data_IF_028477326636
#
_entry.id   IF_028477326636
#
_cell.length_a   1.000
_cell.length_b   1.000
_cell.length_c   1.000
_cell.angle_alpha   90.00
_cell.angle_beta   90.00
_cell.angle_gamma   90.00
#
_symmetry.space_group_name_H-M   'P 1'
#
loop_
_entity.id
_entity.type
_entity.pdbx_description
1 polymer ?
#
# COMPACT_ATOMS: atom_id res chain seq x y z
N UNK A 1 -6.17 -33.57 -20.54
CA UNK A 1 -6.22 -34.03 -19.37
C UNK A 1 -5.67 -32.93 -18.21
N UNK A 2 -7.03 -32.14 -17.38
CA UNK A 2 -6.80 -31.42 -16.55
C UNK A 2 -6.18 -32.04 -15.86
N UNK A 3 -5.10 -31.19 -14.71
CA UNK A 3 -3.92 -31.69 -13.73
C UNK A 3 -4.86 -31.07 -12.43
N UNK A 4 -5.76 -32.78 -11.75
CA UNK A 4 -6.32 -32.07 -10.81
C UNK A 4 -6.09 -31.12 -9.37
N UNK A 5 -6.64 -31.18 -8.58
CA UNK A 5 -6.74 -30.01 -7.56
C UNK A 5 -5.60 -30.52 -6.04
N UNK A 6 -4.91 -31.60 -6.41
CA UNK A 6 -3.83 -32.37 -5.14
C UNK A 6 -2.31 -31.79 -6.58
N UNK A 7 -2.64 -32.22 -7.59
CA UNK A 7 -1.30 -31.92 -8.39
C UNK A 7 -0.76 -30.30 -8.22
N UNK A 8 -1.78 -29.20 -7.93
CA UNK A 8 -1.75 -27.81 -7.86
C UNK A 8 -1.06 -27.58 -6.99
N UNK A 9 -1.90 -27.72 -6.11
CA UNK A 9 -1.27 -27.45 -4.25
C UNK A 9 0.30 -28.20 -4.14
N UNK A 10 0.88 -29.11 -4.91
CA UNK A 10 1.67 -29.56 -5.00
C UNK A 10 2.80 -28.60 -5.55
N UNK A 11 2.79 -28.21 -6.64
CA UNK A 11 3.51 -27.44 -7.29
C UNK A 11 3.51 -25.82 -6.30
N UNK A 12 2.48 -25.30 -6.05
CA UNK A 12 2.32 -24.03 -5.22
C UNK A 12 3.44 -24.22 -4.29
N UNK A 13 3.35 -25.27 -3.33
CA UNK A 13 4.69 -25.64 -2.30
C UNK A 13 6.07 -25.61 -3.14
N UNK A 14 6.39 -26.39 -3.99
CA UNK A 14 7.73 -26.27 -4.85
C UNK A 14 7.94 -25.22 -5.15
N UNK A 15 7.01 -23.75 -5.67
CA UNK A 15 7.65 -22.93 -5.79
C UNK A 15 7.83 -21.84 -4.79
N UNK A 16 7.09 -21.76 -3.25
CA UNK A 16 6.89 -21.60 -2.70
C UNK A 16 7.92 -22.22 -1.82
N UNK A 17 8.55 -22.73 -1.37
CA UNK A 17 9.62 -23.60 -0.80
C UNK A 17 11.01 -23.39 -1.43
N UNK A 18 10.88 -23.06 -2.48
CA UNK A 18 11.91 -22.69 -3.45
C UNK A 18 12.42 -21.23 -3.55
N UNK A 19 11.48 -20.03 -3.27
CA UNK A 19 11.24 -18.86 -2.80
C UNK A 19 11.51 -18.30 -2.14
N UNK A 20 11.07 -18.90 -0.60
CA UNK A 20 11.51 -18.91 -0.05
C UNK A 20 12.50 -19.06 0.95
N UNK A 21 13.62 -19.66 0.40
CA UNK A 21 15.38 -20.01 0.60
C UNK A 21 15.95 -18.83 0.03
N UNK A 22 15.49 -17.66 -0.38
CA UNK A 22 15.92 -16.43 -0.94
C UNK A 22 15.13 -15.22 -0.94
N UNK A 23 13.63 -15.32 -0.60
CA UNK A 23 13.14 -14.09 -0.34
C UNK A 23 11.70 -14.22 0.34
N UNK A 24 11.70 -13.16 0.89
CA UNK A 24 10.36 -12.89 1.63
C UNK A 24 9.21 -12.52 1.29
N UNK A 25 7.90 -12.72 1.36
CA UNK A 25 6.67 -11.69 0.57
C UNK A 25 6.60 -10.95 1.50
N UNK A 26 6.45 -10.34 1.18
CA UNK A 26 5.57 -8.99 1.79
C UNK A 26 4.30 -8.63 1.02
N UNK A 27 3.40 -8.07 1.55
CA UNK A 27 1.92 -7.99 0.61
C UNK A 27 1.40 -6.95 1.18
N UNK A 28 0.97 -6.06 0.70
CA UNK A 28 0.63 -4.26 0.56
C UNK A 28 -0.92 -4.40 0.45
N UNK A 29 -1.67 -4.40 1.47
CA UNK A 29 -3.10 -4.01 1.51
C UNK A 29 -3.34 -2.51 1.67
N UNK A 30 -4.56 -2.33 1.85
CA UNK A 30 -5.14 -0.81 2.10
C UNK A 30 -6.61 -0.98 3.07
N UNK A 31 -7.42 -1.88 2.79
CA UNK A 31 -8.49 -2.26 3.33
C UNK A 31 -9.00 -3.55 2.96
N UNK A 32 -10.27 -3.62 3.58
CA UNK A 32 -11.25 -4.98 2.97
C UNK A 32 -12.19 -4.78 3.15
N UNK A 33 -13.08 -4.63 2.06
CA UNK A 33 -14.41 -3.95 1.81
C UNK A 33 -15.39 -5.60 2.26
N UNK A 34 -16.62 -5.53 3.06
CA UNK A 34 -17.71 -6.17 2.71
C UNK A 34 -18.15 -6.88 1.34
N UNK A 35 -18.37 -8.34 0.85
CA UNK A 35 -18.71 -8.55 -0.35
C UNK A 35 -19.73 -7.57 -1.20
N UNK A 36 -20.79 -7.39 0.21
CA UNK A 36 -22.09 -6.57 -0.29
C UNK A 36 -22.20 -5.04 -0.84
N UNK A 37 -20.26 -4.45 -0.61
CA UNK A 37 -20.35 -2.74 -0.95
C UNK A 37 -20.23 -2.86 -1.86
N UNK A 38 -20.87 -1.75 -3.00
CA UNK A 38 -21.68 -1.53 -4.34
C UNK A 38 -20.03 -0.42 -4.52
N UNK A 39 -19.08 -0.80 -4.90
CA UNK A 39 -17.83 -0.27 -5.85
C UNK A 39 -17.51 0.44 -6.96
N UNK A 40 -18.64 0.46 -7.47
CA UNK A 40 -18.77 1.56 -8.61
C UNK A 40 -18.81 2.76 -8.30
N UNK A 41 -19.17 3.45 -7.28
CA UNK A 41 -18.72 4.57 -6.89
C UNK A 41 -17.98 5.20 -5.48
N UNK A 42 -17.44 4.07 -5.12
CA UNK A 42 -16.57 4.24 -4.23
C UNK A 42 -15.16 3.75 -4.36
N UNK A 43 -14.17 3.48 -3.79
CA UNK A 43 -13.07 2.60 -4.06
C UNK A 43 -12.23 2.47 -5.57
N UNK A 44 -12.58 3.84 -6.27
CA UNK A 44 -12.10 3.91 -7.78
C UNK A 44 -10.37 3.55 -7.80
N UNK A 45 -9.59 3.65 -6.78
CA UNK A 45 -8.33 3.15 -6.90
C UNK A 45 -7.81 1.64 -6.67
N UNK A 46 -9.47 0.97 -6.20
CA UNK A 46 -9.35 -0.23 -6.03
C UNK A 46 -8.58 -1.06 -5.02
N UNK A 47 -8.37 -0.45 -3.93
CA UNK A 47 -7.42 -0.45 -2.67
C UNK A 47 -8.15 -1.32 -1.55
N UNK A 48 -9.63 -1.44 -1.45
CA UNK A 48 -10.44 -1.81 -0.47
C UNK A 48 -10.58 -3.41 -1.80
N UNK A 49 -9.73 -4.75 -0.89
CA UNK A 49 -10.24 -5.76 -1.50
C UNK A 49 -11.74 -6.35 -0.69
N UNK A 50 -12.53 -7.22 -1.55
CA UNK A 50 -13.66 -7.69 -0.97
C UNK A 50 -13.27 -9.14 -0.19
N UNK A 51 -14.01 -9.43 0.97
CA UNK A 51 -13.98 -10.11 2.18
C UNK A 51 -13.08 -11.41 1.84
N UNK A 52 -14.46 -11.84 0.43
CA UNK A 52 -13.83 -13.68 0.15
C UNK A 52 -13.31 -13.50 -0.71
N UNK A 53 -12.23 -12.82 -1.58
CA UNK A 53 -10.98 -12.09 -2.40
C UNK A 53 -9.87 -12.70 -1.17
N UNK A 54 -10.32 -11.75 -0.14
CA UNK A 54 -9.11 -11.69 1.12
C UNK A 54 -8.79 -12.71 1.34
N UNK A 55 -9.76 -13.23 1.98
CA UNK A 55 -10.09 -15.06 2.41
C UNK A 55 -9.44 -16.30 1.35
N UNK A 56 -10.10 -15.85 0.42
CA UNK A 56 -9.40 -16.76 -0.67
C UNK A 56 -7.74 -16.65 -0.72
N UNK A 57 -7.45 -15.64 -0.69
CA UNK A 57 -5.76 -15.29 -0.85
C UNK A 57 -5.18 -15.86 0.54
N UNK A 58 -5.69 -15.81 1.46
CA UNK A 58 -5.24 -15.73 3.01
C UNK A 58 -4.91 -17.74 2.90
N UNK A 59 -6.05 -18.03 2.62
CA UNK A 59 -6.40 -19.90 2.09
C UNK A 59 -5.61 -20.94 1.50
N UNK A 60 -5.02 -19.49 0.12
CA UNK A 60 -4.47 -20.52 -0.62
C UNK A 60 -2.93 -20.01 0.04
N UNK A 61 -2.33 -19.13 0.59
CA UNK A 61 -1.19 -19.13 1.18
C UNK A 61 -0.74 -19.98 2.19
N UNK A 62 -1.66 -20.16 3.11
CA UNK A 62 -1.63 -21.37 4.02
C UNK A 62 -1.89 -23.12 2.90
N UNK A 63 -2.17 -23.02 2.02
CA UNK A 63 -2.08 -23.99 1.30
C UNK A 63 -1.34 -24.30 0.55
N UNK A 64 -0.21 -23.37 0.04
CA UNK A 64 1.26 -23.17 -0.48
C UNK A 64 2.56 -23.42 0.82
N UNK A 65 1.92 -23.44 2.04
CA UNK A 65 3.05 -23.80 2.88
C UNK A 65 3.81 -22.09 3.09
N UNK A 66 3.02 -20.96 3.15
CA UNK A 66 3.75 -19.83 3.78
C UNK A 66 3.42 -19.84 5.20
N UNK A 67 4.44 -19.37 6.30
CA UNK A 67 4.36 -19.10 7.59
C UNK A 67 4.19 -17.62 7.19
N UNK A 68 3.45 -17.51 8.45
CA UNK A 68 2.92 -15.94 8.24
C UNK A 68 3.95 -15.05 9.73
N UNK A 69 4.37 -14.17 9.34
CA UNK A 69 5.60 -13.01 9.95
C UNK A 69 4.81 -12.03 10.55
N UNK A 70 5.24 -11.56 11.88
CA UNK A 70 4.53 -10.39 12.72
C UNK A 70 6.22 -9.93 12.40
N UNK A 71 5.57 -8.20 13.10
CA UNK A 71 6.56 -7.36 13.03
C UNK A 71 8.01 -7.80 13.87
N UNK A 72 7.70 -8.51 15.14
CA UNK A 72 9.67 -8.85 16.00
C UNK A 72 10.09 -9.22 14.69
N UNK A 73 9.30 -10.22 13.52
CA UNK A 73 10.56 -11.18 12.58
C UNK A 73 10.57 -10.12 11.30
N UNK A 74 9.71 -9.17 11.35
CA UNK A 74 10.20 -7.87 10.29
C UNK A 74 11.78 -7.08 11.05
N UNK A 75 11.41 -6.88 12.49
CA UNK A 75 12.43 -5.95 13.30
C UNK A 75 13.72 -7.14 13.08
N UNK A 76 13.35 -8.26 13.30
CA UNK A 76 14.42 -9.46 13.15
C UNK A 76 15.24 -9.47 11.85
N UNK A 77 14.55 -9.27 11.08
CA UNK A 77 15.18 -9.12 9.83
C UNK A 77 16.26 -7.89 9.24
N UNK A 78 15.71 -7.24 10.13
CA UNK A 78 16.28 -5.65 9.77
C UNK A 78 17.60 -5.61 10.09
N UNK A 79 17.37 -6.03 11.52
CA UNK A 79 18.84 -5.80 12.53
C UNK A 79 19.78 -6.91 11.87
N UNK A 80 19.22 -7.87 11.75
CA UNK A 80 20.32 -9.23 11.21
C UNK A 80 21.01 -9.23 9.93
N UNK A 81 20.13 -8.43 8.77
CA UNK A 81 20.28 -8.60 7.61
C UNK A 81 20.16 -10.05 7.00
N UNK A 82 19.33 -10.40 7.64
CA UNK A 82 18.90 -12.00 7.28
C UNK A 82 17.42 -12.25 6.98
N UNK A 83 17.15 -13.61 5.89
CA UNK A 83 16.01 -13.95 6.21
C UNK A 83 15.17 -14.87 7.04
N UNK A 84 14.30 -14.81 7.13
CA UNK A 84 13.53 -15.71 8.23
C UNK A 84 13.82 -17.64 6.69
N UNK A 85 13.87 -18.59 7.83
CA UNK A 85 13.94 -19.89 7.30
C UNK A 85 12.91 -20.29 6.35
N UNK A 86 12.39 -21.21 4.81
CA UNK A 86 11.37 -21.20 4.83
C UNK A 86 10.60 -20.14 4.18
N UNK A 87 9.75 -20.76 3.77
CA UNK A 87 8.82 -19.87 2.48
C UNK A 87 8.33 -18.45 3.81
N UNK A 88 7.85 -17.51 3.67
CA UNK A 88 7.90 -16.32 4.65
C UNK A 88 6.81 -15.29 4.26
N UNK A 89 5.60 -14.61 4.67
CA UNK A 89 4.58 -13.83 4.16
C UNK A 89 4.34 -12.83 5.92
N UNK A 90 4.55 -11.58 5.10
CA UNK A 90 3.91 -10.43 6.05
C UNK A 90 2.82 -10.09 5.33
N UNK A 91 1.52 -9.94 5.96
CA UNK A 91 0.32 -9.32 5.71
C UNK A 91 0.43 -7.80 6.06
N UNK A 92 0.50 -6.59 5.45
CA UNK A 92 0.51 -5.30 6.05
C UNK A 92 -0.52 -4.58 5.32
N UNK A 93 -1.11 -3.72 6.30
CA UNK A 93 -2.13 -2.96 5.71
C UNK A 93 -1.60 -1.66 5.95
N UNK A 94 -2.11 -0.33 5.23
CA UNK A 94 -1.76 1.28 5.15
C UNK A 94 -2.21 1.62 5.19
N UNK A 95 -2.57 3.17 5.67
CA UNK A 95 -3.38 4.14 5.59
C UNK A 95 -4.05 4.15 7.34
N UNK A 96 -4.64 3.24 7.73
CA UNK A 96 -5.35 2.91 9.30
C UNK A 96 -6.70 2.68 8.92
N UNK A 97 -7.87 2.24 7.70
CA UNK A 97 -9.03 1.96 7.54
C UNK A 97 -9.84 1.01 8.69
N UNK A 98 -10.79 1.64 9.21
CA UNK A 98 -11.65 0.84 10.35
C UNK A 98 -11.72 -0.63 9.67
N UNK A 99 -12.01 -0.65 8.21
CA UNK A 99 -12.49 -2.10 7.56
C UNK A 99 -11.30 -3.27 7.84
N UNK A 100 -10.15 -3.02 8.33
CA UNK A 100 -8.91 -3.41 8.87
C UNK A 100 -9.62 -4.57 9.96
N UNK A 101 -10.00 -3.65 10.82
CA UNK A 101 -10.96 -4.08 12.13
C UNK A 101 -12.00 -5.29 11.83
N UNK A 102 -13.27 -4.17 10.99
CA UNK A 102 -14.37 -5.01 10.91
C UNK A 102 -14.33 -5.83 9.81
N UNK A 103 -13.95 -6.03 8.92
CA UNK A 103 -13.36 -7.29 7.79
C UNK A 103 -12.38 -7.69 7.49
N UNK A 104 -10.79 -7.47 7.40
CA UNK A 104 -9.82 -8.37 7.71
C UNK A 104 -9.61 -9.27 8.71
N UNK A 105 -9.70 -8.49 9.94
CA UNK A 105 -9.57 -8.86 11.45
C UNK A 105 -10.32 -10.69 11.83
N UNK A 106 -11.53 -10.60 11.32
CA UNK A 106 -12.61 -11.81 11.16
C UNK A 106 -11.87 -12.71 10.14
N UNK A 107 -11.32 -12.63 9.06
CA UNK A 107 -10.67 -13.24 8.40
C UNK A 107 -9.42 -13.93 8.98
N UNK A 108 -8.68 -13.37 9.43
CA UNK A 108 -7.36 -13.18 9.81
C UNK A 108 -7.49 -14.30 11.05
N UNK A 109 -8.30 -13.59 12.12
CA UNK A 109 -8.47 -14.23 13.59
C UNK A 109 -8.43 -15.75 13.78
N UNK A 110 -9.30 -16.07 13.35
CA UNK A 110 -9.90 -17.65 13.04
C UNK A 110 -8.57 -18.63 12.50
N UNK A 111 -7.61 -18.02 11.50
CA UNK A 111 -6.73 -18.39 10.89
C UNK A 111 -5.29 -18.46 12.06
N UNK A 112 -5.23 -17.83 12.83
CA UNK A 112 -4.00 -17.38 14.07
C UNK A 112 -3.28 -16.51 12.91
N UNK A 113 -3.88 -15.42 12.28
CA UNK A 113 -2.35 -15.26 10.92
C UNK A 113 -1.93 -13.64 11.58
N UNK A 114 -0.96 -13.41 11.81
CA UNK A 114 -0.61 -11.73 12.39
C UNK A 114 -0.67 -11.17 11.47
N UNK A 115 -1.03 -9.71 11.33
CA UNK A 115 -0.88 -8.73 10.56
C UNK A 115 -0.09 -7.61 10.68
N UNK A 116 0.33 -6.43 10.15
CA UNK A 116 0.96 -4.80 10.28
C UNK A 116 -0.08 -4.08 9.95
N UNK A 117 -0.35 -2.97 10.34
CA UNK A 117 -1.40 -2.16 10.24
C UNK A 117 -0.52 -0.64 10.36
N UNK A 118 -0.34 0.19 9.30
CA UNK A 118 0.59 1.51 9.06
C UNK A 118 -0.09 2.75 9.51
N UNK A 119 -0.24 3.31 10.49
CA UNK A 119 -1.04 4.18 10.52
C UNK A 119 -1.27 5.86 10.11
N UNK A 120 -2.08 6.35 9.67
CA UNK A 120 -1.81 8.11 8.99
C UNK A 120 -1.77 8.56 10.78
N UNK A 121 -1.28 9.38 11.44
CA UNK A 121 -1.48 9.72 12.46
C UNK A 121 -2.90 10.76 12.97
N UNK A 122 -3.23 11.72 11.49
CA UNK A 122 -3.82 12.63 11.93
C UNK A 122 -5.35 11.84 11.54
N UNK A 123 -5.20 11.11 10.62
CA UNK A 123 -6.77 10.01 10.19
C UNK A 123 -6.90 9.31 11.36
N UNK A 124 -6.45 8.39 12.12
CA UNK A 124 -6.70 8.17 13.44
C UNK A 124 -7.19 8.41 14.64
N UNK A 125 -6.24 9.56 14.68
CA UNK A 125 -6.41 10.68 16.49
C UNK A 125 -7.19 11.54 15.97
N UNK A 126 -7.34 12.29 15.29
CA UNK A 126 -8.39 13.63 14.18
C UNK A 126 -9.51 13.56 13.71
N UNK A 127 -9.73 11.78 13.18
CA UNK A 127 -10.52 11.76 12.25
C UNK A 127 -10.54 12.67 10.77
N UNK A 128 -9.49 13.33 10.52
CA UNK A 128 -8.83 13.83 9.68
C UNK A 128 -9.11 12.96 8.25
N UNK A 129 -9.83 12.98 7.29
CA UNK A 129 -9.51 12.28 5.94
C UNK A 129 -8.86 12.19 5.39
N UNK A 130 -8.62 10.90 4.55
CA UNK A 130 -7.41 11.50 3.75
C UNK A 130 -7.74 12.12 2.38
N UNK A 131 -6.53 12.72 2.38
CA UNK A 131 -7.12 14.28 0.73
C UNK A 131 -7.25 12.88 -0.18
N UNK A 132 -6.71 11.84 -0.84
CA UNK A 132 -7.16 11.11 -2.00
C UNK A 132 -8.23 10.49 -1.64
N UNK A 133 -9.05 10.61 -0.36
CA UNK A 133 -10.33 9.98 -0.17
C UNK A 133 -11.64 11.19 -0.75
N UNK A 134 -11.43 12.56 -0.13
CA UNK A 134 -11.82 13.46 -0.02
C UNK A 134 -11.83 14.04 -1.96
N UNK A 135 -10.77 13.55 -2.76
CA UNK A 135 -10.48 13.98 -3.89
C UNK A 135 -11.25 13.20 -4.33
N UNK A 136 -11.49 11.67 -4.38
CA UNK A 136 -12.19 10.31 -5.37
C UNK A 136 -13.56 11.22 -5.00
N UNK A 137 -14.24 11.20 -3.28
CA UNK A 137 -15.62 11.71 -3.28
C UNK A 137 -15.99 12.78 -4.00
N UNK A 138 -14.93 13.44 -3.49
CA UNK A 138 -15.32 15.35 -4.56
C UNK A 138 -15.52 15.04 -6.01
N UNK A 139 -14.87 14.09 -6.26
CA UNK A 139 -15.01 14.59 -7.94
C UNK A 139 -16.12 13.15 -8.52
N UNK A 140 -16.54 11.96 -7.94
CA UNK A 140 -17.46 11.03 -7.93
C UNK A 140 -18.88 11.38 -7.75
N UNK A 141 -18.97 12.44 -6.66
CA UNK A 141 -20.51 13.27 -6.84
C UNK A 141 -20.56 14.89 -7.07
N UNK A 142 -19.12 14.91 -7.94
CA UNK A 142 -19.66 16.98 -8.93
C UNK A 142 -21.04 15.99 -9.40
N UNK A 143 -21.81 18.01 -9.63
CA UNK A 143 -22.73 17.91 -9.92
C UNK A 143 -22.70 18.87 -11.54
N UNK A 144 -21.64 19.15 -11.73
CA UNK A 144 -20.91 19.99 -13.11
C UNK A 144 -20.34 18.96 -13.85
N UNK A 145 -20.85 18.89 -15.46
CA UNK A 145 -20.25 18.24 -15.98
C UNK A 145 -18.73 18.32 -16.55
N UNK A 146 -18.27 19.23 -16.30
CA UNK A 146 -16.70 19.51 -16.34
C UNK A 146 -16.03 20.25 -15.55
N UNK A 147 -15.22 21.06 -15.22
CA UNK A 147 -14.02 21.58 -13.93
C UNK A 147 -13.12 22.03 -14.95
N UNK A 148 -12.61 23.47 -15.14
CA UNK A 148 -11.58 23.87 -15.30
C UNK A 148 -10.58 24.14 -13.98
N UNK A 149 -9.49 23.42 -13.61
CA UNK A 149 -8.35 23.73 -13.08
C UNK A 149 -7.13 23.73 -13.70
N UNK A 150 -6.22 24.52 -12.91
CA UNK A 150 -5.19 25.24 -12.66
C UNK A 150 -4.01 23.62 -12.66
N UNK A 151 -3.55 22.89 -13.25
CA UNK A 151 -2.48 22.15 -13.10
C UNK A 151 -0.90 22.37 -13.50
N UNK A 152 -0.34 22.93 -12.41
CA UNK A 152 1.03 23.43 -12.71
C UNK A 152 1.60 24.48 -13.60
N UNK A 153 0.01 25.86 -13.54
CA UNK A 153 0.35 26.73 -14.41
C UNK A 153 -0.16 26.32 -15.96
N UNK A 154 -0.91 25.46 -16.31
CA UNK A 154 -1.55 25.04 -17.33
C UNK A 154 -3.22 24.94 -17.09
N UNK A 155 -3.67 25.79 -17.57
CA UNK A 155 -5.28 25.25 -17.02
C UNK A 155 -5.93 24.05 -18.12
N UNK A 156 -6.82 23.50 -17.32
CA UNK A 156 -7.08 22.69 -17.74
C UNK A 156 -8.68 22.12 -17.92
N UNK A 157 -9.38 21.76 -18.87
CA UNK A 157 -10.75 21.43 -18.39
C UNK A 157 -11.00 19.94 -18.71
N UNK A 158 -11.35 19.44 -17.09
CA UNK A 158 -11.58 17.79 -16.90
C UNK A 158 -12.62 17.68 -17.30
N UNK A 159 -13.70 17.06 -17.86
CA UNK A 159 -14.64 16.26 -18.29
C UNK A 159 -15.16 15.35 -17.02
N UNK A 160 -16.49 15.70 -16.51
CA UNK A 160 -16.76 14.74 -15.88
C UNK A 160 -18.15 13.78 -15.77
N UNK A 161 -18.43 13.97 -17.08
CA UNK A 161 -19.61 13.17 -18.03
C UNK A 161 -19.41 11.95 -17.56
N UNK A 162 -20.29 11.28 -16.74
CA UNK A 162 -20.16 9.78 -16.40
C UNK A 162 -18.42 9.02 -15.61
N UNK A 163 -18.66 7.88 -15.23
CA UNK A 163 -17.59 7.57 -14.31
C UNK A 163 -16.50 7.01 -14.73
N UNK A 164 -16.33 6.91 -16.09
CA UNK A 164 -14.87 6.71 -16.67
C UNK A 164 -13.99 7.67 -16.81
N UNK A 165 -14.40 9.15 -17.12
CA UNK A 165 -14.34 10.97 -17.46
C UNK A 165 -13.95 11.03 -15.95
N UNK A 166 -15.18 10.83 -14.65
CA UNK A 166 -14.88 11.12 -13.41
C UNK A 166 -13.41 10.26 -13.08
N UNK A 167 -13.00 9.16 -13.56
CA UNK A 167 -11.71 8.44 -12.72
C UNK A 167 -10.78 9.44 -13.49
N UNK A 168 -11.01 9.27 -14.97
CA UNK A 168 -9.69 10.43 -15.47
C UNK A 168 -9.22 11.28 -14.67
N UNK A 169 -10.14 12.45 -14.52
CA UNK A 169 -10.15 13.51 -13.83
C UNK A 169 -9.27 13.18 -12.60
N UNK A 170 -10.05 12.44 -11.72
CA UNK A 170 -9.58 12.22 -10.44
C UNK A 170 -7.87 11.70 -10.42
N UNK A 171 -7.47 11.03 -11.47
CA UNK A 171 -6.48 10.12 -11.66
C UNK A 171 -5.30 11.66 -11.81
N UNK A 172 -6.17 12.14 -12.57
CA UNK A 172 -5.36 13.57 -13.29
C UNK A 172 -5.07 14.67 -11.87
N UNK A 173 -5.89 14.69 -11.45
CA UNK A 173 -5.78 15.51 -10.15
C UNK A 173 -4.61 15.02 -9.36
N UNK A 174 -5.31 13.83 -8.75
CA UNK A 174 -4.31 13.29 -7.49
C UNK A 174 -2.99 12.77 -8.29
N UNK A 175 -2.47 12.52 -9.16
CA UNK A 175 -1.25 12.52 -9.81
C UNK A 175 -0.59 14.04 -9.91
N UNK A 176 -1.10 15.27 -10.16
CA UNK A 176 -0.69 16.60 -9.76
C UNK A 176 -0.18 16.50 -8.17
N UNK A 177 -1.62 15.99 -7.21
CA UNK A 177 -1.56 16.77 -5.67
C UNK A 177 0.10 15.62 -5.32
N UNK A 178 0.03 14.02 -5.86
CA UNK A 178 1.45 13.75 -5.26
C UNK A 178 2.45 14.32 -5.37
N UNK A 179 2.35 15.08 -6.26
CA UNK A 179 4.00 16.18 -6.33
C UNK A 179 3.89 16.94 -5.18
N UNK A 180 3.28 17.86 -4.98
CA UNK A 180 3.15 19.32 -4.27
C UNK A 180 3.51 18.77 -2.95
N UNK A 181 3.58 19.53 -1.52
CA UNK A 181 3.94 20.07 -0.29
C UNK A 181 2.47 19.90 0.28
N UNK A 182 2.04 19.81 1.13
CA UNK A 182 0.86 19.54 1.71
C UNK A 182 -0.31 20.73 2.06
N UNK A 183 0.48 21.65 2.17
CA UNK A 183 0.02 23.09 2.25
C UNK A 183 -0.84 23.68 0.60
N UNK A 184 0.51 23.67 -0.43
CA UNK A 184 0.04 23.59 -1.76
C UNK A 184 -0.94 22.70 -1.78
N UNK A 185 -0.77 21.50 -1.78
CA UNK A 185 -1.53 20.34 -2.40
C UNK A 185 -3.53 20.87 -1.86
N UNK A 186 -3.03 20.97 -0.31
CA UNK A 186 -4.32 21.76 0.15
C UNK A 186 -5.19 23.13 -0.48
N UNK A 187 -4.39 23.86 -0.58
CA UNK A 187 -4.80 25.01 -1.30
C UNK A 187 -5.64 24.91 -2.93
N UNK A 188 -4.85 23.59 -3.57
CA UNK A 188 -5.70 23.65 -4.85
C UNK A 188 -6.58 22.12 -4.77
N UNK A 189 -6.57 21.66 -3.79
CA UNK A 189 -7.95 20.51 -3.58
C UNK A 189 -9.50 21.64 -2.94
N UNK A 190 -9.27 22.67 -1.96
CA UNK A 190 -10.04 23.79 -1.99
C UNK A 190 -10.45 24.39 -2.80
N UNK A 191 -9.59 24.58 -4.20
CA UNK A 191 -10.22 25.48 -5.22
C UNK A 191 -10.85 24.25 -5.81
N UNK A 192 -10.47 23.50 -6.06
CA UNK A 192 -10.92 21.94 -6.89
C UNK A 192 -12.40 22.05 -6.20
N UNK A 193 -12.42 21.67 -4.87
CA UNK A 193 -13.63 21.86 -4.24
C UNK A 193 -14.77 22.62 -4.21
N UNK A 194 -13.98 23.91 -4.52
CA UNK A 194 -15.16 24.90 -4.64
C UNK A 194 -16.00 24.88 -5.88
N UNK A 195 -14.99 24.29 -7.20
CA UNK A 195 -15.54 24.22 -8.83
C UNK A 195 -16.58 22.85 -8.69
N UNK A 196 -16.21 22.08 -7.97
CA UNK A 196 -17.10 20.56 -8.22
C UNK A 196 -18.47 20.63 -7.96
N UNK A 197 -19.22 22.07 -7.32
CA UNK A 197 -20.23 21.68 -6.99
C UNK A 197 -20.89 20.39 -6.08
N UNK A 198 -19.85 20.14 -5.49
CA UNK A 198 -19.87 18.66 -4.71
C UNK A 198 -20.75 18.85 -3.60
N UNK A 199 -21.69 17.90 -3.31
CA UNK A 199 -22.40 18.19 -2.01
C UNK A 199 -21.25 17.84 -0.60
N UNK A 200 -21.66 18.91 0.36
CA UNK A 200 -21.06 18.36 1.57
C UNK A 200 -21.33 17.39 2.47
N UNK A 201 -21.01 16.15 1.93
CA UNK A 201 -21.30 15.11 2.62
C UNK A 201 -20.38 14.13 3.13
N UNK A 202 -20.77 13.57 4.17
CA UNK A 202 -19.79 12.50 5.04
C UNK A 202 -18.83 11.81 4.03
N UNK A 203 -17.95 11.33 4.24
CA UNK A 203 -16.72 10.25 3.78
C UNK A 203 -17.83 9.33 3.75
N UNK A 204 -17.97 7.94 3.05
CA UNK A 204 -18.37 6.85 2.80
C UNK A 204 -17.90 5.89 4.16
N UNK A 205 -18.67 5.03 4.59
CA UNK A 205 -18.17 4.22 5.71
C UNK A 205 -16.38 3.45 5.58
N UNK A 206 -16.72 3.11 4.07
CA UNK A 206 -15.05 2.56 3.71
C UNK A 206 -14.33 3.13 3.95
N UNK A 207 -14.61 4.52 3.85
CA UNK A 207 -12.80 5.65 4.38
C UNK A 207 -13.10 5.58 5.74
N UNK A 208 -13.55 5.34 6.97
CA UNK A 208 -13.95 5.51 8.19
C UNK A 208 -12.27 5.39 8.89
N UNK A 209 -11.93 5.88 9.64
CA UNK A 209 -10.30 5.89 10.15
C UNK A 209 -10.46 4.78 11.13
N UNK A 210 -9.51 3.76 11.66
CA UNK A 210 -9.64 2.68 12.43
C UNK A 210 -9.90 3.94 14.71
N UNK A 211 -10.57 3.56 15.16
CA UNK A 211 -10.95 4.13 16.50
C UNK A 211 -9.86 3.64 17.27
N UNK A 212 -9.26 4.21 18.86
CA UNK A 212 -8.70 3.75 19.59
C UNK A 212 -8.81 2.24 19.79
N UNK A 213 -10.12 2.17 20.25
CA UNK A 213 -10.27 0.90 20.70
C UNK A 213 -10.55 -0.05 19.77
N UNK A 214 -10.25 -0.02 18.53
CA UNK A 214 -10.81 -0.94 17.37
C UNK A 214 -8.91 -0.94 17.18
N UNK A 215 -8.17 -0.05 17.45
CA UNK A 215 -6.56 -0.48 17.18
C UNK A 215 -5.81 -1.32 18.67
N UNK A 216 -6.46 -1.39 19.20
CA UNK A 216 -6.10 -2.12 20.75
C UNK A 216 -6.50 -3.29 20.39
N UNK A 217 -7.75 -3.67 19.70
CA UNK A 217 -8.46 -5.10 19.26
C UNK A 217 -7.76 -5.32 18.80
N UNK A 218 -7.18 -4.67 17.31
CA UNK A 218 -6.20 -5.60 16.78
C UNK A 218 -4.99 -5.86 17.57
N UNK A 219 -4.02 -5.31 18.30
CA UNK A 219 -3.19 -5.48 18.99
C UNK A 219 -3.28 -6.30 19.80
N UNK A 220 -4.28 -6.73 20.46
CA UNK A 220 -4.44 -8.22 21.60
C UNK A 220 -5.00 -9.38 20.16
N UNK A 221 -5.23 -8.86 18.80
CA UNK A 221 -4.99 -9.97 18.15
C UNK A 221 -3.74 -10.38 17.43
N UNK A 222 -2.81 -9.77 17.48
CA UNK A 222 -1.29 -10.36 17.73
C UNK A 222 -1.34 -9.02 16.00
N UNK A 223 -1.89 -8.24 16.15
CA UNK A 223 -1.39 -7.12 14.86
C UNK A 223 0.05 -6.45 15.39
N UNK A 224 0.89 -5.50 14.61
CA UNK A 224 2.18 -4.79 15.06
C UNK A 224 1.57 -3.16 14.03
N UNK A 225 1.44 -2.32 14.82
CA UNK A 225 1.41 -0.77 14.18
C UNK A 225 2.46 -0.54 14.54
N UNK A 226 2.31 0.09 12.95
CA UNK A 226 3.47 1.16 12.64
C UNK A 226 2.42 2.29 12.05
N UNK A 227 3.82 3.16 11.90
CA UNK A 227 3.37 4.88 11.45
C UNK A 227 3.89 4.92 10.20
N UNK A 228 2.39 5.54 9.05
CA UNK A 228 2.55 5.84 8.41
C UNK A 228 2.45 7.42 7.84
N UNK A 229 3.46 8.17 8.37
CA UNK A 229 3.46 9.72 8.72
C UNK A 229 2.33 10.29 9.15
N UNK A 230 2.25 11.71 9.22
CA UNK A 230 1.42 12.36 10.42
C UNK A 230 -0.01 12.53 9.40
N UNK A 231 0.52 12.81 8.04
CA UNK A 231 -0.62 13.14 7.24
C UNK A 231 -0.73 12.98 6.26
N UNK A 232 0.13 11.80 5.73
CA UNK A 232 -0.01 10.93 4.67
C UNK A 232 0.64 11.55 3.30
N UNK A 233 1.75 12.40 3.53
CA UNK A 233 3.19 13.18 2.79
C UNK A 233 3.56 12.68 2.19
N UNK A 234 3.66 12.62 0.78
CA UNK A 234 4.95 12.44 0.42
C UNK A 234 6.29 12.86 0.78
N UNK A 235 7.51 11.90 1.39
CA UNK A 235 8.62 12.40 1.66
C UNK A 235 9.61 13.07 1.06
N UNK A 236 9.87 12.70 -0.38
CA UNK A 236 11.00 13.45 -1.36
C UNK A 236 10.98 14.60 -1.69
N UNK A 237 9.34 15.41 -1.42
CA UNK A 237 9.08 16.38 -1.59
C UNK A 237 9.62 17.05 -0.73
N UNK A 238 9.86 16.91 0.33
CA UNK A 238 10.39 17.90 1.96
C UNK A 238 12.08 17.21 2.00
N UNK A 239 11.66 18.87 2.73
CA UNK A 239 13.27 19.20 3.13
C UNK A 239 13.42 18.12 4.45
N UNK A 240 14.25 18.02 4.79
CA UNK A 240 14.68 17.18 5.95
C UNK A 240 14.48 17.39 7.04
N UNK A 241 13.88 18.50 7.29
CA UNK A 241 13.31 19.30 8.74
C UNK A 241 11.92 18.99 9.01
N UNK A 242 11.02 18.92 7.55
CA UNK A 242 9.79 18.71 7.39
C UNK A 242 9.51 17.02 7.05
N UNK A 243 10.37 16.42 6.40
CA UNK A 243 10.38 15.11 6.79
C UNK A 243 10.29 14.66 8.71
N UNK A 244 10.96 15.49 9.00
CA UNK A 244 11.05 15.06 10.58
C UNK A 244 10.67 15.12 11.78
N UNK A 245 9.39 16.16 10.92
CA UNK A 245 8.69 16.46 11.58
C UNK A 245 7.31 15.63 11.43
N UNK A 246 6.92 15.19 10.23
CA UNK A 246 6.01 14.09 9.25
C UNK A 246 6.01 13.03 10.25
N UNK A 247 7.26 12.81 10.25
CA UNK A 247 7.51 11.10 10.41
C UNK A 247 7.53 11.21 12.27
N UNK A 248 8.42 12.51 12.92
CA UNK A 248 8.67 12.46 14.67
C UNK A 248 7.17 12.78 15.14
N UNK A 249 5.88 13.17 14.63
CA UNK A 249 5.08 13.70 15.17
C UNK A 249 4.46 12.27 14.84
N UNK A 250 3.94 11.77 14.45
CA UNK A 250 2.96 10.65 14.01
C UNK A 250 3.98 9.10 14.79
N UNK A 251 5.49 9.20 15.04
CA UNK A 251 5.77 8.36 15.80
C UNK A 251 5.17 8.02 17.32
N UNK A 252 6.18 9.82 17.41
CA UNK A 252 5.78 10.27 19.22
C UNK A 252 3.82 10.49 19.87
N UNK A 253 2.78 10.59 18.55
CA UNK A 253 2.03 10.37 18.92
C UNK A 253 0.99 8.88 19.31
N UNK A 254 1.83 8.37 17.96
CA UNK A 254 1.78 6.41 17.88
C UNK A 254 2.07 5.75 19.76
N UNK A 255 3.48 6.72 20.36
CA UNK A 255 4.19 5.79 21.41
C UNK A 255 3.41 6.12 22.44
N UNK A 256 3.03 7.31 22.15
CA UNK A 256 2.10 8.04 23.63
C UNK A 256 0.81 7.46 23.72
N UNK A 257 0.30 7.03 23.34
CA UNK A 257 -1.19 5.96 22.96
C UNK A 257 -1.43 4.25 23.02
N UNK A 258 -0.03 3.90 22.55
CA UNK A 258 0.19 2.51 22.87
C UNK A 258 0.86 2.09 23.65
N UNK A 259 1.61 3.09 24.47
CA UNK A 259 2.97 3.02 25.51
C UNK A 259 3.74 1.34 25.24
N UNK A 260 3.97 2.01 23.64
CA UNK A 260 4.97 1.10 23.14
C UNK A 260 5.71 1.83 21.90
N UNK A 261 7.17 1.36 21.91
CA UNK A 261 7.63 1.65 20.36
C UNK A 261 7.12 1.71 18.77
N UNK A 262 7.36 2.27 18.30
CA UNK A 262 6.82 2.52 16.80
C UNK A 262 7.74 3.09 15.93
N UNK A 263 8.72 1.40 15.79
CA UNK A 263 9.97 1.73 15.04
C UNK A 263 9.62 1.44 13.59
N UNK A 264 8.79 0.87 13.36
CA UNK A 264 8.06 0.17 11.76
C UNK A 264 7.41 1.52 11.29
N UNK A 265 7.82 1.29 9.79
CA UNK A 265 7.58 2.64 8.79
C UNK A 265 7.00 2.06 7.58
N UNK A 266 6.22 2.64 7.23
CA UNK A 266 5.61 2.49 5.62
C UNK A 266 5.62 3.66 4.65
N UNK A 267 5.78 3.76 3.95
CA UNK A 267 6.32 5.36 3.16
C UNK A 267 4.90 5.47 2.42
N UNK A 268 4.14 6.80 2.76
CA UNK A 268 3.01 7.13 1.83
C UNK A 268 3.09 7.20 0.53
N UNK A 269 2.38 6.13 -0.61
CA UNK A 269 2.33 6.00 -2.03
C UNK A 269 3.89 4.82 -2.22
N UNK A 270 5.13 5.72 -1.70
CA UNK A 270 6.34 4.49 -1.36
C UNK A 270 7.11 3.75 -2.76
N UNK A 271 6.75 4.73 -3.85
CA UNK A 271 7.21 4.19 -5.35
C UNK A 271 9.04 4.74 -5.11
N UNK A 272 9.50 4.44 -6.17
CA UNK A 272 10.86 4.92 -6.61
C UNK A 272 10.51 6.29 -6.71
N UNK A 273 11.52 7.22 -5.93
CA UNK A 273 11.43 8.61 -6.13
C UNK A 273 10.46 9.50 -5.18
N UNK A 274 9.50 8.64 -4.22
CA UNK A 274 8.61 8.57 -3.39
C UNK A 274 9.47 9.22 -1.85
N UNK A 275 10.79 8.36 -2.30
CA UNK A 275 11.80 8.87 -0.82
C UNK A 275 12.91 8.66 -1.40
N UNK A 276 13.91 9.54 -0.20
CA UNK A 276 15.64 9.66 -0.70
C UNK A 276 16.55 9.06 0.00
N UNK A 277 17.50 8.65 0.07
CA UNK A 277 18.52 8.80 0.90
C UNK A 277 18.82 10.07 2.24
N UNK A 278 18.25 11.03 2.14
CA UNK A 278 18.19 11.92 2.69
C UNK A 278 16.89 11.24 4.08
N UNK A 279 15.72 11.02 3.22
CA UNK A 279 14.38 10.57 4.15
C UNK A 279 15.26 9.40 4.86
N UNK A 280 15.60 8.29 4.42
CA UNK A 280 16.00 7.28 5.11
C UNK A 280 16.91 7.53 5.92
N UNK A 281 17.53 8.87 6.19
CA UNK A 281 18.43 9.15 7.50
C UNK A 281 17.87 9.91 7.98
N UNK A 282 16.63 10.50 7.58
CA UNK A 282 15.77 11.25 8.62
C UNK A 282 14.74 9.91 9.42
N UNK A 283 14.62 8.46 8.76
CA UNK A 283 14.25 7.55 9.44
C UNK A 283 14.59 6.93 10.41
N UNK A 284 16.30 7.07 10.18
CA UNK A 284 17.24 6.51 10.90
C UNK A 284 17.32 6.69 12.13
N UNK A 285 17.72 8.50 12.18
CA UNK A 285 18.10 9.13 13.15
C UNK A 285 16.57 9.38 14.20
N UNK A 286 15.58 9.16 13.59
CA UNK A 286 14.12 8.60 14.76
C UNK A 286 14.09 7.48 15.35
N UNK A 287 14.90 6.48 15.14
CA UNK A 287 14.87 5.22 15.49
C UNK A 287 14.50 4.20 14.59
N UNK A 288 13.94 4.75 13.07
CA UNK A 288 13.35 3.64 12.34
C UNK A 288 14.02 2.23 12.07
N UNK A 289 13.52 1.09 12.65
CA UNK A 289 14.44 -0.12 12.32
C UNK A 289 14.11 -0.85 10.91
N UNK A 290 12.43 -0.32 10.29
CA UNK A 290 12.40 -1.03 9.05
C UNK A 290 11.28 -0.24 8.82
N UNK A 291 11.47 0.17 6.96
CA UNK A 291 10.61 0.80 6.44
C UNK A 291 10.27 0.22 5.00
N UNK A 292 8.61 -0.02 4.77
CA UNK A 292 8.06 -0.53 3.57
C UNK A 292 8.19 0.26 2.85
N UNK A 293 8.56 -0.13 1.17
CA UNK A 293 7.96 0.78 -0.28
C UNK A 293 7.15 -0.03 -0.73
N UNK A 294 6.50 0.74 -1.25
CA UNK A 294 5.66 -0.04 -2.72
C UNK A 294 5.84 0.03 -3.62
N UNK A 295 7.42 -0.27 -3.77
CA UNK A 295 8.44 -0.64 -4.95
C UNK A 295 8.01 -2.02 -5.07
N UNK A 296 7.35 -2.76 -6.28
CA UNK A 296 6.54 -3.77 -6.42
C UNK A 296 8.23 -5.12 -6.43
N UNK A 297 7.99 -6.20 -6.05
CA UNK A 297 8.68 -7.52 -6.06
C UNK A 297 8.85 -7.88 -3.78
N UNK A 298 9.66 -8.49 -4.11
CA UNK A 298 9.44 -9.57 -2.96
C UNK A 298 11.25 -9.31 -2.00
N UNK A 299 11.15 -9.34 -0.82
CA UNK A 299 12.60 -8.98 0.20
C UNK A 299 13.27 -10.21 -0.18
N UNK A 300 14.39 -9.79 -0.81
CA UNK A 300 15.74 -11.08 -1.20
C UNK A 300 16.81 -10.31 -0.34
N UNK A 301 17.50 -11.49 0.06
CA UNK A 301 18.91 -10.98 0.82
C UNK A 301 19.56 -10.20 1.00
N UNK A 302 19.69 -9.48 -0.27
CA UNK A 302 20.11 -8.30 -0.74
C UNK A 302 19.11 -7.03 -0.70
N UNK A 303 18.82 -6.98 1.11
CA UNK A 303 17.61 -5.99 0.80
C UNK A 303 18.24 -4.80 1.38
N UNK A 304 17.23 -3.51 1.73
CA UNK A 304 17.31 -2.24 2.14
C UNK A 304 16.83 -2.12 3.49
N UNK A 305 17.17 -2.24 4.94
CA UNK A 305 15.51 -2.30 5.92
C UNK A 305 14.97 -1.10 5.62
N UNK A 306 15.29 0.25 5.41
CA UNK A 306 14.98 0.98 5.29
C UNK A 306 13.95 1.29 3.80
N UNK A 307 13.94 0.27 2.94
CA UNK A 307 13.78 0.41 1.58
C UNK A 307 12.89 -0.95 1.53
N UNK A 308 12.30 -1.47 2.14
CA UNK A 308 11.88 -3.15 1.72
C UNK A 308 10.53 -3.00 0.87
N UNK A 309 10.91 -4.41 -0.37
CA UNK A 309 9.96 -4.13 -1.18
C UNK A 309 8.43 -4.65 -0.70
N UNK A 310 7.06 -4.06 -1.66
CA UNK A 310 6.10 -5.05 -1.05
C UNK A 310 5.54 -5.38 -2.71
N UNK A 311 4.85 -6.52 -2.41
CA UNK A 311 3.40 -6.90 -3.28
C UNK A 311 2.06 -6.51 -3.21
N UNK A 312 1.99 -5.48 -3.68
CA UNK A 312 0.55 -4.95 -3.38
C UNK A 312 -0.95 -5.35 -4.42
N UNK A 313 -1.70 -5.40 -3.54
CA UNK A 313 -3.02 -6.12 -4.22
C UNK A 313 -3.79 -5.37 -3.92
N UNK A 314 -4.79 -5.18 -4.86
CA UNK A 314 -5.94 -4.37 -5.35
C UNK A 314 -7.31 -5.33 -5.69
N UNK A 315 -8.19 -4.53 -5.45
CA UNK A 315 -9.72 -5.22 -5.63
C UNK A 315 -9.86 -5.72 -7.10
N UNK A 316 -9.09 -5.32 -8.36
CA UNK A 316 -9.40 -6.17 -9.45
C UNK A 316 -8.17 -7.13 -9.71
N UNK A 317 -7.72 -7.69 -8.64
CA UNK A 317 -6.83 -8.78 -8.72
C UNK A 317 -6.99 -10.10 -8.01
N UNK A 318 -7.82 -10.63 -9.88
CA UNK A 318 -8.37 -12.54 -9.31
C UNK A 318 -7.52 -13.05 -8.65
N UNK A 319 -7.74 -14.00 -7.78
CA UNK A 319 -6.78 -15.35 -6.96
C UNK A 319 -5.58 -15.99 -8.68
N UNK A 320 -6.12 -16.00 -9.57
CA UNK A 320 -5.07 -16.59 -10.27
C UNK A 320 -3.81 -15.63 -10.74
N UNK A 321 -4.12 -13.96 -10.89
CA UNK A 321 -3.18 -12.93 -10.92
C UNK A 321 -2.20 -12.98 -9.24
N UNK A 322 -3.04 -13.04 -8.40
CA UNK A 322 -2.17 -13.05 -7.08
C UNK A 322 -1.46 -14.32 -6.52
N UNK A 323 -1.75 -15.49 -7.65
CA UNK A 323 -0.95 -16.97 -7.54
C UNK A 323 0.96 -15.98 -8.07
N UNK A 324 0.13 -15.75 -9.60
CA UNK A 324 1.53 -15.24 -10.13
C UNK A 324 2.33 -14.03 -9.63
N UNK A 325 1.55 -12.78 -9.51
CA UNK A 325 2.67 -12.18 -8.48
C UNK A 325 3.20 -12.51 -7.23
N UNK A 326 2.36 -13.29 -6.32
CA UNK A 326 3.43 -13.33 -5.36
C UNK A 326 3.93 -14.74 -5.23
N UNK A 327 4.27 -15.88 -6.52
CA UNK A 327 5.57 -16.72 -6.82
C UNK A 327 6.72 -15.61 -7.79
N UNK A 328 6.33 -14.37 -7.73
CA UNK A 328 7.56 -13.74 -8.22
C UNK A 328 7.49 -14.04 -9.70
N UNK A 329 6.59 -15.01 -10.58
CA UNK A 329 6.61 -15.25 -11.71
C UNK A 329 7.12 -13.98 -13.07
N UNK A 330 6.15 -13.05 -12.66
CA UNK A 330 6.35 -11.70 -13.10
C UNK A 330 7.40 -11.21 -13.21
N UNK A 331 8.32 -11.08 -11.90
CA UNK A 331 9.74 -10.50 -11.67
C UNK A 331 10.51 -11.45 -12.96
N UNK A 332 10.50 -12.30 -12.70
CA UNK A 332 11.28 -13.35 -13.77
C UNK A 332 10.75 -12.94 -15.29
N UNK A 333 9.72 -13.33 -15.18
CA UNK A 333 8.98 -13.07 -17.05
C UNK A 333 9.35 -11.39 -17.50
N UNK A 334 9.65 -10.43 -16.65
CA UNK A 334 10.09 -9.08 -16.68
C UNK A 334 11.68 -9.07 -16.83
N UNK A 335 12.21 -10.04 -16.21
CA UNK A 335 14.13 -10.32 -16.49
C UNK A 335 14.35 -10.58 -17.35
N UNK A 336 13.93 -11.74 -17.90
CA UNK A 336 13.99 -12.55 -18.96
C UNK A 336 13.43 -11.47 -19.97
N UNK A 337 12.66 -11.22 -20.64
CA UNK A 337 12.50 -10.10 -21.43
C UNK A 337 13.23 -9.08 -21.86
N UNK A 338 13.53 -8.69 -20.46
CA UNK A 338 15.06 -7.24 -20.43
C UNK A 338 16.07 -7.92 -20.74
N UNK A 339 16.74 -8.97 -20.61
CA UNK A 339 17.46 -9.89 -20.79
C UNK A 339 17.83 -9.82 -22.61
N UNK A 340 16.48 -10.73 -22.92
CA UNK A 340 16.39 -11.00 -24.63
C UNK A 340 16.47 -9.75 -25.06
N UNK A 341 16.08 -8.12 -24.78
CA UNK A 341 16.30 -6.83 -25.34
C UNK A 341 17.41 -6.34 -25.58
N UNK A 342 18.25 -6.61 -24.71
CA UNK A 342 19.49 -6.46 -24.20
C UNK A 342 20.23 -7.36 -25.16
N UNK A 343 20.92 -8.63 -25.13
CA UNK A 343 21.06 -9.58 -26.33
C UNK A 343 20.58 -9.27 -27.62
N UNK A 344 19.15 -9.35 -27.95
CA UNK A 344 19.30 -8.38 -29.00
C UNK A 344 19.94 -7.01 -29.47
N UNK A 345 19.49 -6.22 -28.89
CA UNK A 345 20.31 -4.96 -29.36
C UNK A 345 22.15 -5.33 -29.47
N UNK A 346 22.61 -5.74 -28.95
CA UNK A 346 23.96 -6.37 -28.53
C UNK A 346 24.25 -7.08 -30.20
N UNK A 347 23.34 -7.67 -30.39
CA UNK A 347 23.71 -8.67 -31.97
C UNK A 347 23.27 -7.70 -32.75
N UNK A 348 22.37 -6.73 -32.80
CA UNK A 348 22.27 -5.77 -33.73
C UNK A 348 23.59 -5.06 -34.34
N UNK A 349 23.93 -4.17 -33.11
CA UNK A 349 25.26 -3.63 -33.06
C UNK A 349 26.58 -4.29 -33.37
N UNK A 350 26.67 -5.81 -33.42
CA UNK A 350 27.77 -6.79 -34.07
C UNK A 350 27.73 -6.84 -35.75
N UNK A 351 26.50 -6.50 -35.67
CA UNK A 351 25.81 -7.06 -37.29
C UNK A 351 25.97 -5.82 -38.02
N UNK A 352 26.45 -4.05 -37.58
CA UNK A 352 26.25 -3.02 -38.45
C UNK A 352 27.28 -2.75 -38.32
N UNK A 353 28.86 -3.44 -37.57
CA UNK A 353 29.91 -2.52 -37.43
C UNK A 353 30.86 -3.78 -38.65
#
# INVERSE_FOLDING_TARGET
>A
MSRGPRNVQATDRAIASALGRMSVLVLLYHGVRPDDAQPATTNLQAKHVSQSAFAAQMDWLIGAGYRFIDGDELRWMSKARSLPRGPAVAITFDDGYANNHSCALPVLRPREIPALVFLVGAFVDRGEPLWVDRLEQAVMSARVPELTVDLNGARRTLTLAGAPARKAAESSVRSYCKRLPATARESVLQELFAGLDAPSSPLPALYRPLRWDEIDDLRHAGWTIGSHTMTHTILAGLTAAQARREVGEAKALLEARLGDQCDLFAYPNGLRGDFTEETQRVLAGLGKTCALASVEGRVTRRFEPLAMRRVAVHDRMGLAEFKVRTTGAVGVAKSVKAGLRTAQSALRRRRAG
#
